data_IF_032365401238
#
_entry.id   IF_032365401238
#
_cell.length_a   1.000
_cell.length_b   1.000
_cell.length_c   1.000
_cell.angle_alpha   90.00
_cell.angle_beta   90.00
_cell.angle_gamma   90.00
#
_symmetry.space_group_name_H-M   'P 1'
#
loop_
_entity.id
_entity.type
_entity.pdbx_description
1 polymer ?
#
# COMPACT_ATOMS: atom_id res chain seq x y z
N UNK A 1 -80.31 -18.29 -2.49
CA UNK A 1 -80.13 -18.89 -0.88
C UNK A 1 -79.40 -18.34 -0.05
N UNK A 2 -79.93 -16.80 0.56
CA UNK A 2 -80.22 -16.96 1.95
C UNK A 2 -79.53 -17.62 3.15
N UNK A 3 -78.35 -15.93 3.55
CA UNK A 3 -78.33 -15.49 5.02
C UNK A 3 -79.57 -15.56 5.30
N UNK A 4 -79.30 -15.73 7.12
CA UNK A 4 -79.05 -13.98 7.69
C UNK A 4 -78.32 -14.19 9.10
N UNK A 5 -77.81 -13.36 9.34
CA UNK A 5 -78.07 -12.70 10.64
C UNK A 5 -77.16 -12.99 11.78
N UNK A 6 -76.32 -11.71 12.46
CA UNK A 6 -76.05 -11.57 13.82
C UNK A 6 -77.30 -11.31 14.52
N UNK A 7 -77.20 -11.48 15.78
CA UNK A 7 -76.77 -10.04 16.79
C UNK A 7 -75.67 -10.26 17.86
N UNK A 8 -75.36 -8.32 17.90
CA UNK A 8 -74.89 -7.93 19.48
C UNK A 8 -76.29 -7.87 20.40
N UNK A 9 -75.98 -7.74 21.94
CA UNK A 9 -75.50 -6.85 22.18
C UNK A 9 -74.96 -6.91 23.67
N UNK A 10 -74.06 -5.54 23.82
CA UNK A 10 -74.43 -5.04 25.31
C UNK A 10 -74.00 -5.63 26.36
N UNK A 11 -73.21 -4.70 27.34
CA UNK A 11 -73.50 -3.52 28.07
C UNK A 11 -72.29 -4.11 29.44
N UNK A 12 -71.79 -3.09 29.61
CA UNK A 12 -71.82 -2.53 31.37
C UNK A 12 -70.47 -2.35 31.70
N UNK A 13 -69.72 -1.45 31.79
CA UNK A 13 -69.82 0.29 32.72
C UNK A 13 -69.55 0.09 33.98
N UNK A 14 -68.23 0.29 34.35
CA UNK A 14 -67.86 1.45 34.79
C UNK A 14 -66.96 2.22 35.26
N UNK A 15 -66.56 3.28 35.73
CA UNK A 15 -65.83 4.43 35.60
C UNK A 15 -66.67 4.24 37.61
N UNK A 16 -65.51 5.41 38.23
CA UNK A 16 -64.24 5.30 38.89
C UNK A 16 -63.93 5.50 39.99
N UNK A 17 -62.96 5.41 41.09
CA UNK A 17 -62.69 5.99 42.06
C UNK A 17 -61.13 6.58 42.62
N UNK A 18 -61.23 7.40 42.88
CA UNK A 18 -59.55 8.50 43.42
C UNK A 18 -59.33 7.42 44.62
N UNK A 19 -57.91 8.30 44.54
CA UNK A 19 -57.17 8.64 46.03
C UNK A 19 -56.32 7.59 46.80
N UNK A 20 -55.11 7.82 46.66
CA UNK A 20 -54.39 8.42 47.51
C UNK A 20 -53.00 9.01 47.51
N UNK A 21 -52.88 9.97 47.26
CA UNK A 21 -51.77 10.78 48.03
C UNK A 21 -51.17 10.28 49.33
N UNK A 22 -50.25 10.04 49.21
CA UNK A 22 -48.68 10.13 50.33
C UNK A 22 -47.79 9.23 49.79
N UNK A 23 -46.74 9.67 49.18
CA UNK A 23 -45.56 10.30 49.88
C UNK A 23 -44.41 10.68 49.18
N UNK A 24 -44.27 11.70 49.45
CA UNK A 24 -42.81 12.87 49.12
C UNK A 24 -41.94 12.53 49.92
N UNK A 25 -41.51 12.77 50.25
CA UNK A 25 -40.11 12.58 51.22
C UNK A 25 -39.00 11.21 51.15
N UNK A 26 -37.84 11.01 50.50
CA UNK A 26 -36.25 11.09 50.75
C UNK A 26 -35.94 10.50 49.55
N UNK A 27 -34.65 10.70 49.45
CA UNK A 27 -33.94 10.32 48.68
C UNK A 27 -33.43 10.50 47.21
N UNK A 28 -32.89 11.71 47.26
CA UNK A 28 -32.04 12.23 45.68
C UNK A 28 -30.88 11.72 45.81
N UNK A 29 -30.88 10.48 45.24
CA UNK A 29 -29.50 10.26 44.77
C UNK A 29 -29.19 10.00 43.15
N UNK A 30 -28.77 10.66 42.73
CA UNK A 30 -28.55 11.15 41.47
C UNK A 30 -27.03 10.32 41.11
N UNK A 31 -27.32 9.24 40.35
CA UNK A 31 -26.28 8.66 40.31
C UNK A 31 -25.99 8.67 38.46
N UNK A 32 -25.45 10.01 38.30
CA UNK A 32 -24.58 9.81 36.97
C UNK A 32 -23.49 9.24 37.21
N UNK A 33 -23.49 8.29 36.37
CA UNK A 33 -22.48 6.90 36.03
C UNK A 33 -21.58 7.86 35.54
N UNK A 34 -20.78 8.79 36.00
CA UNK A 34 -19.63 9.07 35.79
C UNK A 34 -18.61 7.99 34.88
N UNK A 35 -18.24 8.32 33.45
CA UNK A 35 -17.60 7.79 32.97
C UNK A 35 -16.33 8.24 33.12
N UNK A 36 -15.56 7.72 33.50
CA UNK A 36 -14.19 8.01 33.63
C UNK A 36 -13.92 8.93 32.43
N UNK A 37 -13.99 10.35 32.74
CA UNK A 37 -13.14 10.84 31.18
C UNK A 37 -11.53 10.81 31.38
N UNK A 38 -11.50 9.51 30.30
CA UNK A 38 -9.83 9.50 30.36
C UNK A 38 -9.31 10.75 29.67
N UNK A 39 -8.68 11.67 30.55
CA UNK A 39 -8.16 13.32 30.46
C UNK A 39 -6.86 12.66 30.42
N UNK A 40 -6.67 11.34 29.46
CA UNK A 40 -4.83 11.41 29.03
C UNK A 40 -4.99 12.65 28.37
N UNK A 41 -3.53 13.00 27.93
CA UNK A 41 -3.10 14.18 27.11
C UNK A 41 -3.65 13.61 25.26
N UNK A 42 -4.56 14.43 24.66
CA UNK A 42 -5.03 14.10 23.65
C UNK A 42 -3.26 14.83 22.58
N UNK A 43 -2.36 13.64 22.58
CA UNK A 43 -1.43 13.67 21.75
C UNK A 43 -2.13 14.37 20.84
N UNK A 44 -1.01 15.30 19.61
CA UNK A 44 -1.46 15.72 18.48
C UNK A 44 -1.88 14.31 17.54
N UNK A 45 -2.91 15.03 16.93
CA UNK A 45 -3.12 14.16 15.51
C UNK A 45 -2.24 13.74 14.36
N UNK A 46 -1.31 13.52 14.15
CA UNK A 46 0.11 13.30 14.06
C UNK A 46 -0.15 12.44 12.36
N UNK A 47 -0.70 12.29 11.47
CA UNK A 47 -1.42 11.21 10.44
C UNK A 47 0.28 10.32 10.36
N UNK A 48 1.07 10.44 10.89
CA UNK A 48 2.03 9.59 10.75
C UNK A 48 2.33 8.41 11.78
N UNK A 49 1.67 9.11 12.97
CA UNK A 49 2.02 8.23 14.21
C UNK A 49 1.02 7.42 14.11
N UNK A 50 -0.39 7.50 13.81
CA UNK A 50 -1.75 6.76 14.23
C UNK A 50 -1.27 5.48 13.98
N UNK A 51 -0.52 4.97 12.80
CA UNK A 51 0.11 3.27 12.90
C UNK A 51 0.09 2.24 13.87
N UNK A 52 1.04 3.44 15.17
CA UNK A 52 1.45 2.69 16.44
C UNK A 52 0.04 2.87 17.40
N UNK A 53 -1.09 2.88 17.25
CA UNK A 53 -2.32 2.47 17.81
C UNK A 53 -3.16 2.02 16.88
N UNK A 54 -2.98 0.40 16.67
CA UNK A 54 -4.47 -0.48 16.23
C UNK A 54 -5.70 0.54 16.43
N UNK A 55 -6.05 0.85 15.82
CA UNK A 55 -7.82 1.49 16.27
C UNK A 55 -8.16 -0.05 15.76
N UNK A 56 -9.27 -0.93 16.07
CA UNK A 56 -9.99 -2.09 15.70
C UNK A 56 -11.20 -1.39 14.50
N UNK A 57 -10.37 -2.17 13.65
CA UNK A 57 -11.27 -2.38 12.35
C UNK A 57 -12.98 -2.08 12.34
N UNK A 58 -13.18 -0.75 12.00
CA UNK A 58 -13.62 0.16 11.73
C UNK A 58 -13.55 0.65 10.26
N UNK A 59 -12.42 1.13 10.00
CA UNK A 59 -12.30 1.41 7.71
C UNK A 59 -12.91 0.34 7.40
N UNK A 60 -14.07 0.24 6.80
CA UNK A 60 -14.08 -0.35 5.29
C UNK A 60 -13.36 -0.08 4.70
N UNK A 61 -12.65 -1.64 4.37
CA UNK A 61 -11.79 -1.77 3.15
C UNK A 61 -12.25 -1.28 1.69
N UNK A 62 -11.62 -0.32 1.36
CA UNK A 62 -12.13 0.51 0.33
C UNK A 62 -11.72 -1.10 -1.06
N UNK A 63 -13.06 -0.54 -1.52
CA UNK A 63 -13.77 -1.63 -2.79
C UNK A 63 -12.31 -2.34 -3.73
N UNK A 64 -11.47 -0.91 -4.42
CA UNK A 64 -10.30 -0.97 -5.12
C UNK A 64 -9.06 -1.72 -4.90
N UNK A 65 -9.35 -2.01 -3.25
CA UNK A 65 -8.20 -2.58 -2.44
C UNK A 65 -7.58 -3.87 -3.05
N UNK A 66 -6.28 -3.83 -3.60
CA UNK A 66 -5.48 -5.05 -4.19
C UNK A 66 -6.29 -5.47 -5.63
N UNK A 67 -6.93 -4.71 -6.26
CA UNK A 67 -7.48 -4.71 -8.10
C UNK A 67 -6.36 -4.44 -8.54
N UNK A 68 -5.72 -3.24 -8.18
CA UNK A 68 -5.22 -2.42 -9.36
C UNK A 68 -4.04 -4.02 -9.74
N UNK A 69 -3.19 -4.32 -8.36
CA UNK A 69 -2.31 -4.86 -8.76
C UNK A 69 -2.53 -6.01 -8.84
N UNK A 70 -3.55 -6.39 -8.69
CA UNK A 70 -4.05 -8.32 -9.50
C UNK A 70 -4.32 -8.60 -10.69
N UNK A 71 -5.18 -6.93 -11.29
CA UNK A 71 -5.17 -6.65 -12.65
C UNK A 71 -3.69 -6.58 -13.29
N UNK A 72 -2.46 -5.49 -12.50
CA UNK A 72 -1.30 -5.18 -13.53
C UNK A 72 -0.51 -6.84 -13.36
N UNK A 73 -1.04 -7.38 -12.20
CA UNK A 73 0.25 -9.05 -12.30
C UNK A 73 0.31 -10.16 -13.06
N UNK A 74 -0.80 -10.39 -14.31
CA UNK A 74 -0.50 -10.92 -15.22
C UNK A 74 0.09 -10.29 -16.33
N UNK A 75 -0.19 -8.68 -16.55
CA UNK A 75 0.80 -7.78 -17.86
C UNK A 75 2.27 -8.16 -17.22
N UNK A 76 2.25 -8.11 -15.69
CA UNK A 76 3.71 -8.20 -15.64
C UNK A 76 4.77 -9.44 -16.42
N UNK A 77 3.74 -10.15 -16.04
CA UNK A 77 4.33 -11.67 -16.63
C UNK A 77 4.81 -11.87 -18.25
N UNK A 78 3.62 -11.34 -18.29
CA UNK A 78 3.77 -10.97 -20.45
C UNK A 78 4.79 -9.96 -20.66
N UNK A 79 4.90 -9.13 -19.70
CA UNK A 79 5.99 -7.92 -19.81
C UNK A 79 7.57 -8.98 -19.71
N UNK A 80 7.40 -9.32 -19.00
CA UNK A 80 8.40 -10.05 -18.37
C UNK A 80 8.83 -11.53 -19.44
N UNK A 81 8.26 -12.11 -19.84
CA UNK A 81 8.76 -12.66 -20.94
C UNK A 81 9.36 -11.91 -22.55
N UNK A 82 8.39 -10.55 -22.53
CA UNK A 82 9.20 -9.77 -23.32
C UNK A 82 10.17 -9.20 -23.14
N UNK A 83 10.32 -8.40 -22.39
CA UNK A 83 11.99 -8.17 -21.74
C UNK A 83 13.09 -8.91 -21.93
N UNK A 84 12.83 -10.07 -21.13
CA UNK A 84 14.07 -10.98 -21.32
C UNK A 84 14.13 -11.71 -22.48
N UNK A 85 13.01 -12.28 -23.74
CA UNK A 85 13.23 -12.60 -24.91
C UNK A 85 14.32 -11.45 -25.89
N UNK A 86 13.91 -10.16 -26.04
CA UNK A 86 14.37 -9.38 -26.63
C UNK A 86 15.41 -8.57 -26.08
N UNK A 87 16.29 -8.49 -24.83
CA UNK A 87 17.14 -8.41 -24.62
C UNK A 87 18.42 -8.82 -25.01
N UNK A 88 18.97 -8.21 -25.27
CA UNK A 88 20.73 -8.11 -25.75
C UNK A 88 21.73 -8.70 -25.16
N UNK A 89 22.34 -10.46 -25.24
CA UNK A 89 23.39 -10.77 -24.41
C UNK A 89 22.77 -11.50 -22.87
N UNK A 90 24.12 -12.02 -22.31
CA UNK A 90 23.40 -12.75 -21.28
C UNK A 90 23.24 -11.87 -19.67
N UNK A 91 24.41 -10.76 -19.82
CA UNK A 91 23.78 -9.81 -18.85
C UNK A 91 22.17 -8.86 -18.61
N UNK A 92 22.22 -8.79 -19.89
CA UNK A 92 20.86 -8.18 -19.97
C UNK A 92 19.83 -8.60 -19.65
N UNK A 93 19.52 -10.39 -20.11
CA UNK A 93 18.57 -11.09 -19.92
C UNK A 93 18.49 -11.07 -18.32
N UNK A 94 20.07 -11.32 -17.79
CA UNK A 94 19.74 -12.10 -16.17
C UNK A 94 19.32 -10.60 -15.47
N UNK A 95 20.15 -9.43 -15.51
CA UNK A 95 19.36 -8.22 -14.83
C UNK A 95 18.32 -7.68 -15.15
N UNK A 96 17.30 -8.16 -16.52
CA UNK A 96 16.15 -8.26 -16.83
C UNK A 96 15.14 -9.55 -15.58
N UNK A 97 15.91 -10.39 -15.82
CA UNK A 97 15.27 -11.30 -14.94
C UNK A 97 15.00 -10.99 -13.35
N UNK A 98 16.06 -10.51 -12.68
CA UNK A 98 15.81 -9.69 -11.64
C UNK A 98 14.79 -9.14 -11.05
N UNK A 99 14.64 -8.01 -12.12
CA UNK A 99 13.73 -6.89 -12.11
C UNK A 99 12.69 -7.30 -12.33
N UNK A 100 12.15 -8.31 -13.06
CA UNK A 100 10.68 -8.86 -13.68
C UNK A 100 10.39 -9.78 -12.42
N UNK A 101 11.36 -10.83 -11.55
CA UNK A 101 11.10 -11.17 -10.36
C UNK A 101 10.31 -10.38 -9.44
N UNK A 102 11.52 -9.88 -8.94
CA UNK A 102 11.17 -8.62 -8.24
C UNK A 102 9.84 -8.13 -8.23
N UNK A 103 9.25 -7.67 -9.43
CA UNK A 103 8.11 -7.10 -9.96
C UNK A 103 7.26 -7.78 -9.72
N UNK A 104 7.00 -9.18 -10.21
CA UNK A 104 6.01 -10.25 -10.17
C UNK A 104 5.60 -10.63 -8.66
N UNK A 105 6.62 -10.43 -7.90
CA UNK A 105 6.31 -10.59 -6.18
C UNK A 105 5.96 -9.69 -5.53
N UNK A 106 6.35 -8.77 -6.12
CA UNK A 106 5.54 -7.03 -5.35
C UNK A 106 3.69 -7.12 -5.85
N UNK A 107 4.20 -7.16 -7.38
CA UNK A 107 2.51 -7.47 -7.54
C UNK A 107 1.61 -8.42 -7.09
N UNK A 108 1.89 -9.78 -7.41
CA UNK A 108 1.29 -11.11 -6.91
C UNK A 108 1.35 -11.00 -5.48
N UNK A 109 2.56 -10.82 -4.32
CA UNK A 109 2.17 -10.35 -2.85
C UNK A 109 1.02 -9.48 -2.68
N UNK A 110 1.01 -8.38 -2.92
CA UNK A 110 0.23 -7.16 -3.11
C UNK A 110 -1.05 -7.60 -3.66
N UNK A 111 -1.15 -8.47 -4.33
CA UNK A 111 -2.55 -8.55 -4.96
C UNK A 111 -3.11 -9.53 -3.89
N UNK A 112 -2.61 -10.70 -3.06
CA UNK A 112 -2.78 -11.88 -2.24
C UNK A 112 -3.21 -11.22 -1.44
N UNK A 113 -2.35 -10.30 -0.99
CA UNK A 113 -2.23 -9.88 0.62
C UNK A 113 -3.82 -9.00 0.68
N UNK A 114 -4.00 -8.05 -0.41
CA UNK A 114 -4.95 -7.47 -0.07
C UNK A 114 -5.91 -7.78 -0.77
N UNK A 115 -6.52 -8.84 -1.20
CA UNK A 115 -7.81 -9.39 -2.18
C UNK A 115 -8.76 -10.15 -1.31
N UNK A 116 -7.79 -11.35 -0.30
CA UNK A 116 -8.32 -11.83 0.59
C UNK A 116 -8.54 -11.93 1.94
N UNK A 117 -9.48 -12.51 2.33
CA UNK A 117 -9.38 -12.37 3.75
C UNK A 117 -8.74 -13.77 4.36
N UNK A 118 -7.73 -13.39 5.31
CA UNK A 118 -6.25 -13.82 5.58
C UNK A 118 -6.81 -14.20 7.30
N UNK A 119 -6.39 -15.53 7.81
CA UNK A 119 -5.92 -15.49 9.32
C UNK A 119 -5.07 -14.85 9.74
N UNK A 120 -5.16 -13.98 11.09
CA UNK A 120 -4.23 -13.03 11.76
C UNK A 120 -2.88 -13.42 11.46
N UNK A 121 -2.48 -14.57 11.67
CA UNK A 121 -0.91 -14.57 11.49
C UNK A 121 -0.44 -15.08 9.97
N UNK A 122 -1.40 -15.45 9.33
CA UNK A 122 -1.24 -15.59 7.44
C UNK A 122 -1.16 -14.31 7.29
N UNK A 123 -1.72 -13.44 7.47
CA UNK A 123 -2.04 -12.14 7.05
C UNK A 123 -0.83 -11.06 7.50
N UNK A 124 -0.37 -11.41 8.94
CA UNK A 124 1.03 -10.71 9.70
C UNK A 124 1.68 -11.15 8.64
N UNK A 125 1.88 -12.43 8.30
CA UNK A 125 3.47 -12.97 7.38
C UNK A 125 3.06 -11.87 6.25
N UNK A 126 1.86 -12.10 5.42
CA UNK A 126 1.29 -11.49 4.12
C UNK A 126 1.92 -9.88 4.11
N UNK A 127 1.34 -9.40 5.20
CA UNK A 127 2.10 -7.84 5.36
C UNK A 127 3.38 -7.55 5.62
N UNK A 128 4.27 -8.24 5.96
CA UNK A 128 5.82 -8.47 6.03
C UNK A 128 6.42 -8.22 4.75
N UNK A 129 6.14 -9.22 4.30
CA UNK A 129 6.43 -9.98 2.82
C UNK A 129 5.65 -8.65 1.30
N UNK A 130 4.50 -7.90 1.73
CA UNK A 130 4.25 -6.96 1.33
C UNK A 130 4.92 -5.77 0.92
N UNK A 131 5.32 -5.09 2.37
CA UNK A 131 6.53 -4.02 2.70
C UNK A 131 7.74 -4.43 2.19
N UNK A 132 8.01 -5.74 2.24
CA UNK A 132 9.58 -5.94 2.22
C UNK A 132 9.89 -6.06 0.75
N UNK A 133 8.97 -6.34 -0.27
CA UNK A 133 8.29 -6.56 -1.61
C UNK A 133 9.17 -5.04 -2.06
N UNK A 134 8.79 -4.34 -1.38
CA UNK A 134 9.11 -2.31 -2.24
C UNK A 134 10.69 -2.47 -2.17
N UNK A 135 11.55 -2.86 -0.97
CA UNK A 135 13.08 -3.08 -0.95
C UNK A 135 13.13 -3.34 -1.81
N UNK A 136 12.88 -4.79 -2.51
CA UNK A 136 13.05 -5.92 -3.17
C UNK A 136 13.00 -5.19 -4.77
N UNK A 137 12.19 -4.80 -4.98
CA UNK A 137 11.46 -3.96 -6.31
C UNK A 137 12.39 -2.66 -6.44
N UNK A 138 12.47 -2.23 -5.59
CA UNK A 138 13.81 -0.94 -5.98
C UNK A 138 14.93 -1.74 -5.85
N UNK A 139 15.73 -2.80 -5.77
CA UNK A 139 16.86 -3.17 -5.66
C UNK A 139 16.85 -3.95 -6.99
N UNK A 140 16.33 -4.54 -7.45
CA UNK A 140 15.28 -5.08 -8.65
C UNK A 140 15.34 -4.46 -9.98
N UNK A 141 14.94 -3.23 -10.07
CA UNK A 141 14.92 -1.85 -10.94
C UNK A 141 16.26 -1.69 -11.01
N UNK A 142 16.77 -1.19 -9.91
CA UNK A 142 19.11 -0.93 -10.10
C UNK A 142 19.57 -1.70 -10.67
N UNK A 143 19.06 -3.02 -10.96
CA UNK A 143 20.01 -4.46 -11.42
C UNK A 143 20.11 -4.32 -12.78
N UNK A 144 18.88 -4.15 -13.83
CA UNK A 144 19.40 -3.64 -15.32
C UNK A 144 20.09 -2.07 -15.20
N UNK A 145 19.22 -1.36 -14.89
CA UNK A 145 20.16 0.27 -14.59
C UNK A 145 21.73 -0.12 -14.82
N UNK A 146 21.90 -0.67 -13.36
CA UNK A 146 23.38 -0.07 -13.16
C UNK A 146 24.01 -1.45 -13.89
N UNK A 147 23.43 -2.48 -14.79
CA UNK A 147 24.42 -3.48 -15.32
C UNK A 147 24.36 -3.03 -17.10
N UNK A 148 23.36 -2.14 -17.22
CA UNK A 148 23.45 -1.75 -18.88
C UNK A 148 23.48 -0.41 -18.90
N UNK A 149 22.98 0.71 -18.12
CA UNK A 149 23.31 2.07 -18.37
C UNK A 149 24.91 2.75 -17.68
N UNK A 150 25.73 1.80 -16.72
CA UNK A 150 26.99 2.52 -15.67
C UNK A 150 28.00 1.60 -16.41
N UNK A 151 29.04 2.77 -16.38
CA UNK A 151 30.16 1.84 -16.42
C UNK A 151 30.31 0.80 -15.19
N UNK A 152 31.00 -0.38 -15.76
CA UNK A 152 31.28 -1.51 -14.78
C UNK A 152 31.28 -1.35 -13.25
N UNK A 153 32.91 -0.57 -13.09
CA UNK A 153 32.87 0.13 -11.52
C UNK A 153 31.86 1.02 -11.07
N UNK A 154 31.19 1.37 -11.45
CA UNK A 154 29.82 2.46 -11.12
C UNK A 154 28.78 1.47 -10.65
N UNK A 155 28.49 0.96 -11.82
CA UNK A 155 28.00 -0.56 -11.87
C UNK A 155 27.79 -1.20 -10.45
N UNK A 156 29.16 -1.87 -10.26
CA UNK A 156 29.32 -2.89 -9.51
C UNK A 156 29.30 -1.88 -8.17
N UNK A 157 29.38 -0.65 -7.64
CA UNK A 157 29.03 -0.32 -6.54
C UNK A 157 27.70 0.26 -6.20
N UNK A 158 26.99 0.97 -7.34
CA UNK A 158 25.48 0.96 -7.20
C UNK A 158 24.94 0.36 -6.89
N UNK A 159 24.92 -1.29 -7.50
CA UNK A 159 24.35 -2.59 -7.18
C UNK A 159 24.33 -3.09 -5.53
N UNK A 160 26.06 -3.09 -5.33
CA UNK A 160 26.56 -3.32 -3.66
C UNK A 160 25.55 -2.50 -2.48
N UNK A 161 25.42 -1.07 -2.95
CA UNK A 161 25.25 -0.20 -2.37
C UNK A 161 23.76 -0.46 -2.01
N UNK A 162 23.27 -0.30 -3.31
CA UNK A 162 21.33 -0.33 -3.25
C UNK A 162 20.84 -1.77 -2.62
N UNK A 163 21.65 -3.01 -3.25
CA UNK A 163 20.86 -4.70 -2.52
C UNK A 163 21.60 -4.42 -1.02
N UNK A 164 22.85 -3.50 -0.48
CA UNK A 164 22.98 -4.04 0.70
C UNK A 164 21.71 -3.20 1.65
N UNK A 165 21.03 -2.06 1.00
CA UNK A 165 20.48 -1.08 1.46
C UNK A 165 18.52 -1.76 1.76
N UNK A 166 18.89 -2.53 0.91
CA UNK A 166 17.45 -3.25 0.31
C UNK A 166 17.33 -4.45 1.64
N UNK A 167 18.44 -5.33 1.42
CA UNK A 167 18.34 -6.12 2.34
C UNK A 167 18.26 -6.14 4.15
N UNK A 168 19.06 -4.59 4.31
CA UNK A 168 18.74 -4.20 5.53
C UNK A 168 17.40 -3.60 5.86
N UNK A 169 17.35 -2.83 4.78
CA UNK A 169 15.63 -2.02 4.90
C UNK A 169 14.48 -3.64 4.99
N UNK A 170 14.95 -4.76 4.54
CA UNK A 170 13.96 -5.85 4.27
C UNK A 170 13.94 -6.33 5.83
N UNK A 171 15.19 -6.51 6.33
CA UNK A 171 15.47 -6.80 7.74
C UNK A 171 15.12 -5.97 8.53
N UNK A 172 14.57 -4.68 8.39
CA UNK A 172 14.41 -3.86 9.27
C UNK A 172 12.49 -3.63 9.51
N UNK A 173 12.06 -4.43 8.21
CA UNK A 173 10.85 -4.70 8.09
C UNK A 173 10.42 -5.61 8.47
N UNK A 174 11.50 -7.00 8.56
CA UNK A 174 10.31 -8.02 9.27
C UNK A 174 10.63 -8.42 10.24
N UNK A 175 11.94 -7.95 11.25
CA UNK A 175 11.76 -7.73 12.64
C UNK A 175 10.91 -6.58 12.99
N UNK A 176 10.57 -5.73 12.82
CA UNK A 176 10.18 -4.46 12.95
C UNK A 176 9.24 -3.76 12.64
N UNK A 177 8.01 -4.75 12.58
CA UNK A 177 6.66 -4.43 12.00
C UNK A 177 6.10 -2.87 12.15
N UNK A 178 5.91 -2.81 13.79
CA UNK A 178 5.57 -1.79 14.22
C UNK A 178 6.11 -0.17 14.10
N UNK A 179 7.00 -0.27 12.90
CA UNK A 179 8.00 0.88 12.91
C UNK A 179 7.27 1.90 12.34
N UNK A 180 6.98 3.24 12.63
CA UNK A 180 6.72 4.36 12.14
C UNK A 180 6.56 4.80 10.73
N UNK A 181 5.32 4.70 10.17
CA UNK A 181 5.42 4.90 8.65
C UNK A 181 6.26 6.03 8.12
N UNK A 182 6.12 7.00 9.12
CA UNK A 182 7.40 7.60 7.76
C UNK A 182 8.81 7.99 8.10
N UNK A 183 9.25 6.55 8.87
CA UNK A 183 10.28 6.06 9.03
C UNK A 183 11.04 5.04 7.74
N UNK A 184 9.98 4.46 7.72
CA UNK A 184 9.98 3.11 6.12
C UNK A 184 9.51 3.77 4.69
N UNK A 185 8.95 4.88 4.87
CA UNK A 185 8.43 5.89 3.76
C UNK A 185 10.05 6.94 3.43
N UNK A 186 10.63 7.44 4.06
CA UNK A 186 12.27 8.07 3.91
C UNK A 186 13.00 6.97 3.78
N UNK A 187 13.10 5.70 4.16
CA UNK A 187 14.26 5.03 3.86
C UNK A 187 13.85 4.56 1.92
N UNK A 188 12.80 4.39 1.82
CA UNK A 188 12.43 3.70 0.33
C UNK A 188 12.44 4.93 -0.21
N UNK A 189 12.38 5.83 0.09
CA UNK A 189 12.75 7.70 -0.90
C UNK A 189 14.14 7.26 -1.03
N UNK A 190 14.99 7.50 0.00
CA UNK A 190 16.50 7.08 0.31
C UNK A 190 17.15 6.57 -1.03
N UNK A 191 16.56 4.99 -0.44
CA UNK A 191 17.29 3.85 -1.17
C UNK A 191 16.78 4.85 -2.94
N UNK A 192 15.52 4.67 -3.62
CA UNK A 192 15.14 4.80 -4.28
C UNK A 192 15.48 6.03 -5.33
N UNK A 193 16.21 6.86 -4.86
CA UNK A 193 17.18 8.08 -5.09
C UNK A 193 18.32 8.14 -5.49
N UNK A 194 18.87 6.65 -5.09
CA UNK A 194 20.12 7.20 -5.39
C UNK A 194 20.68 6.77 -6.80
N UNK A 195 19.72 6.52 -7.57
CA UNK A 195 19.96 6.67 -9.30
C UNK A 195 20.68 8.17 -9.77
N UNK A 196 20.10 9.56 -9.01
CA UNK A 196 20.65 10.69 -9.44
C UNK A 196 21.77 11.15 -9.02
N UNK A 197 23.07 10.44 -8.68
CA UNK A 197 23.88 10.36 -8.71
C UNK A 197 24.55 9.78 -9.90
N UNK A 198 24.05 9.31 -10.49
CA UNK A 198 24.47 8.33 -12.05
C UNK A 198 23.40 8.44 -13.61
N UNK A 199 22.78 9.93 -13.16
CA UNK A 199 21.69 10.87 -13.97
C UNK A 199 22.75 10.99 -15.15
N UNK A 200 24.03 11.39 -15.34
CA UNK A 200 24.50 11.65 -16.70
C UNK A 200 25.12 10.40 -17.29
N UNK A 201 25.40 9.49 -16.50
CA UNK A 201 25.75 8.00 -17.21
C UNK A 201 24.75 7.58 -17.80
N UNK A 202 23.36 7.47 -16.94
CA UNK A 202 21.93 7.07 -17.66
C UNK A 202 21.49 7.84 -19.03
N UNK A 203 22.14 9.48 -18.77
CA UNK A 203 21.85 10.18 -19.53
C UNK A 203 22.81 9.93 -20.88
N UNK A 204 23.77 9.40 -20.89
CA UNK A 204 24.59 9.41 -21.93
C UNK A 204 24.32 7.68 -22.47
N UNK A 205 24.22 6.95 -21.61
CA UNK A 205 23.28 5.64 -22.44
C UNK A 205 22.54 5.49 -23.16
N UNK A 206 21.03 6.22 -22.77
CA UNK A 206 20.18 6.34 -23.29
C UNK A 206 19.18 7.60 -22.60
N UNK A 207 19.19 9.06 -23.34
CA UNK A 207 18.87 10.05 -22.83
C UNK A 207 16.68 9.87 -22.39
N UNK A 208 16.07 8.94 -23.50
CA UNK A 208 15.13 8.63 -23.14
C UNK A 208 14.86 7.92 -22.01
N UNK A 209 15.85 6.86 -21.59
CA UNK A 209 15.59 5.96 -20.43
C UNK A 209 16.07 6.78 -18.96
N UNK A 210 16.33 7.87 -19.02
CA UNK A 210 16.86 9.04 -17.74
C UNK A 210 15.50 9.30 -17.90
N UNK A 211 14.87 10.22 -18.72
CA UNK A 211 13.89 11.01 -18.46
C UNK A 211 12.97 9.88 -17.74
N UNK A 212 12.69 8.44 -18.33
CA UNK A 212 11.58 7.57 -17.92
C UNK A 212 11.95 6.99 -16.27
N UNK A 213 13.41 6.90 -15.89
CA UNK A 213 13.65 6.97 -14.77
C UNK A 213 13.37 8.18 -13.88
N UNK A 214 13.53 9.37 -14.23
CA UNK A 214 13.20 10.47 -13.17
C UNK A 214 11.43 10.45 -12.92
N UNK A 215 10.86 10.16 -14.49
CA UNK A 215 9.37 10.23 -13.83
C UNK A 215 8.90 8.98 -13.11
N UNK A 216 9.49 7.61 -13.32
CA UNK A 216 9.10 7.00 -12.29
C UNK A 216 9.54 7.22 -11.44
N UNK A 217 10.39 7.39 -10.72
CA UNK A 217 10.97 7.81 -9.66
C UNK A 217 10.29 9.13 -9.12
N UNK A 218 9.73 10.23 -9.60
CA UNK A 218 8.37 11.31 -9.00
C UNK A 218 7.41 10.35 -9.27
N UNK A 219 6.89 8.94 -10.03
CA UNK A 219 5.51 8.75 -9.43
C UNK A 219 5.65 7.81 -7.90
N UNK A 220 6.90 7.29 -7.98
CA UNK A 220 6.70 6.78 -6.64
C UNK A 220 7.02 7.45 -5.61
N UNK A 221 7.81 8.83 -5.72
CA UNK A 221 7.76 9.58 -4.51
C UNK A 221 6.53 10.07 -4.31
N UNK A 222 5.56 10.75 -5.29
CA UNK A 222 4.07 10.81 -5.31
C UNK A 222 3.44 9.85 -4.60
N UNK A 223 3.29 8.58 -4.94
CA UNK A 223 2.48 7.48 -4.34
C UNK A 223 3.19 7.22 -2.93
N UNK A 224 4.37 7.48 -2.44
CA UNK A 224 5.06 7.28 -1.42
C UNK A 224 4.63 8.25 -0.06
N UNK A 225 4.87 9.68 -0.56
CA UNK A 225 4.23 10.76 -0.27
C UNK A 225 2.26 10.64 0.11
N UNK A 226 1.62 10.38 -0.70
CA UNK A 226 0.07 10.05 -0.33
C UNK A 226 0.08 9.14 0.59
N UNK A 227 0.16 8.00 0.62
CA UNK A 227 0.74 6.68 1.50
C UNK A 227 1.06 7.10 2.57
N UNK A 228 2.34 8.11 3.00
CA UNK A 228 2.97 8.33 3.99
C UNK A 228 1.77 9.41 4.84
N UNK A 229 1.32 10.25 3.90
CA UNK A 229 0.48 11.47 4.63
C UNK A 229 -0.97 10.92 4.62
N UNK A 230 -1.44 9.66 4.37
CA UNK A 230 -3.03 9.04 4.33
C UNK A 230 -3.95 10.18 3.77
N UNK A 231 -3.48 10.68 2.44
CA UNK A 231 -4.03 11.61 1.50
C UNK A 231 -3.82 11.94 0.02
N UNK A 232 -4.46 12.27 -0.57
CA UNK A 232 -5.95 12.43 -0.67
C UNK A 232 -6.82 10.93 -1.08
N UNK A 233 -7.90 10.83 0.04
CA UNK A 233 -8.89 10.01 -0.09
C UNK A 233 -10.36 10.34 -0.94
N UNK A 234 -10.49 10.77 -2.44
CA UNK A 234 -10.98 11.57 -3.77
C UNK A 234 -12.23 10.98 -3.56
N UNK A 235 -12.15 8.98 -2.84
CA UNK A 235 -13.77 8.42 -2.80
C UNK A 235 -13.50 7.67 -1.55
N UNK A 236 -14.17 7.96 -0.43
CA UNK A 236 -13.62 7.81 0.53
C UNK A 236 -14.55 6.35 0.52
N UNK A 237 -14.26 5.14 0.64
CA UNK A 237 -15.19 3.37 0.91
C UNK A 237 -14.72 2.68 -0.82
N UNK A 238 -13.85 3.42 -1.62
CA UNK A 238 -14.00 3.38 -2.57
C UNK A 238 -12.44 3.10 -3.39
N UNK A 239 -11.84 4.58 -2.92
CA UNK A 239 -10.35 5.01 -3.68
C UNK A 239 -9.88 5.68 -2.81
N UNK A 240 -8.93 5.56 -1.93
CA UNK A 240 -8.16 6.11 -1.46
C UNK A 240 -6.51 6.12 -1.31
N UNK A 241 -6.13 7.29 -0.23
CA UNK A 241 -4.48 7.24 -0.75
C UNK A 241 -3.47 6.06 -0.91
N UNK A 242 -4.36 4.67 -0.44
CA UNK A 242 -3.45 3.65 -0.83
C UNK A 242 -3.52 3.12 -2.49
N UNK A 243 -5.05 3.66 -2.49
CA UNK A 243 -4.80 2.87 -4.23
C UNK A 243 -4.23 4.08 -5.24
N UNK A 244 -4.44 4.90 -4.87
CA UNK A 244 -3.38 6.10 -5.41
C UNK A 244 -2.06 5.33 -5.58
N UNK A 245 -1.64 5.23 -4.44
CA UNK A 245 -0.13 4.95 -4.09
C UNK A 245 0.03 3.06 -5.05
N UNK A 246 -0.82 2.11 -5.15
CA UNK A 246 -0.87 1.69 -5.89
C UNK A 246 -0.97 1.61 -7.62
N UNK A 247 -1.49 3.04 -7.72
CA UNK A 247 -1.62 3.22 -9.19
C UNK A 247 -0.51 3.93 -9.75
N UNK A 248 0.15 4.78 -8.68
CA UNK A 248 1.16 5.07 -8.63
C UNK A 248 2.78 4.38 -9.44
N UNK A 249 2.52 3.17 -8.51
CA UNK A 249 3.45 2.18 -8.45
C UNK A 249 3.72 1.33 -9.62
N UNK A 250 2.16 1.40 -10.23
CA UNK A 250 2.15 0.88 -11.60
C UNK A 250 2.22 1.79 -12.70
N UNK A 251 2.20 3.25 -12.69
CA UNK A 251 2.92 3.67 -13.48
C UNK A 251 4.24 4.17 -13.51
N UNK A 252 5.03 3.97 -12.38
CA UNK A 252 6.28 4.10 -12.02
C UNK A 252 7.26 2.24 -12.99
N UNK A 253 6.36 1.53 -12.60
CA UNK A 253 6.82 0.61 -13.38
C UNK A 253 6.49 0.32 -14.47
N UNK A 254 5.79 0.97 -14.91
CA UNK A 254 5.75 1.08 -16.66
C UNK A 254 7.16 1.65 -17.40
N UNK A 255 7.29 3.34 -16.65
CA UNK A 255 8.23 4.08 -16.88
C UNK A 255 9.79 3.16 -16.83
N UNK A 256 9.83 2.52 -15.70
CA UNK A 256 10.84 1.79 -15.56
C UNK A 256 11.38 0.41 -16.27
N UNK A 257 10.10 -0.16 -16.81
CA UNK A 257 10.29 -1.30 -17.10
C UNK A 257 10.38 -0.48 -18.83
N UNK A 258 9.72 0.68 -19.22
CA UNK A 258 10.20 0.97 -20.80
C UNK A 258 11.61 1.57 -20.83
N UNK A 259 12.50 2.29 -19.94
CA UNK A 259 13.54 2.45 -19.40
C UNK A 259 14.54 1.27 -19.63
N UNK A 260 14.03 -0.20 -19.34
CA UNK A 260 15.13 -1.04 -19.13
C UNK A 260 15.01 -1.27 -20.47
N UNK A 261 13.95 -1.46 -20.96
CA UNK A 261 13.41 -2.06 -21.99
C UNK A 261 14.78 -1.44 -23.11
N UNK A 262 14.56 0.05 -23.42
CA UNK A 262 15.32 0.64 -24.49
C UNK A 262 16.79 0.79 -23.97
N UNK A 263 17.37 0.06 -22.85
CA UNK A 263 18.97 -0.07 -22.59
C UNK A 263 18.87 -1.95 -23.03
N UNK A 264 17.96 -2.51 -22.54
CA UNK A 264 18.53 -4.05 -22.75
C UNK A 264 18.26 -4.58 -24.42
N UNK A 265 17.58 -3.70 -25.17
CA UNK A 265 17.31 -4.13 -26.26
C UNK A 265 18.75 -3.93 -27.55
N UNK A 266 19.62 -2.55 -26.75
CA UNK A 266 20.40 -1.60 -27.31
C UNK A 266 21.50 -1.02 -26.30
N UNK A 267 22.14 -2.33 -25.43
CA UNK A 267 23.15 -1.82 -24.46
C UNK A 267 24.44 -1.44 -24.79
N UNK A 268 24.77 -0.14 -24.01
CA UNK A 268 25.53 0.64 -24.91
C UNK A 268 26.93 0.04 -24.54
N UNK A 269 27.15 -0.67 -23.48
CA UNK A 269 28.58 -0.92 -22.49
C UNK A 269 28.66 -2.79 -22.90
N UNK A 270 28.31 -3.44 -23.20
CA UNK A 270 27.61 -4.97 -24.10
C UNK A 270 28.12 -5.46 -25.76
N UNK A 271 29.05 -4.30 -25.93
CA UNK A 271 29.81 -4.84 -27.18
C UNK A 271 30.69 -5.63 -27.34
#
# INVERSE_FOLDING_TARGET
MAAPESPDPASSGNHPGPETRANQLAGTTDATADSPADGGPELPNIPLLDDVIEHPATELKPTWRGWIHAGTFPFTIAMGIVLISVAQGAPAKWASAVFMLTSMLLFGNSALYHRFDWKPKTKLLLKRIDHANIFLLIAGTYTPIAVLALPPEKGVLLLSLVWAGALLGIGFRVFWIHAPRWLYVILYLALGWAAVMYLVDIFQANSASMVLVIVGGLAYTLGAVAYGLKRPNPFPGKFGFHEIFHALTVVAFLCHWTAILLLAINPPFNG
#
